data_IF_956482167882
#
_entry.id   IF_956482167882
#
_cell.length_a   1.000
_cell.length_b   1.000
_cell.length_c   1.000
_cell.angle_alpha   90.00
_cell.angle_beta   90.00
_cell.angle_gamma   90.00
#
_symmetry.space_group_name_H-M   'P 1'
#
loop_
_entity.id
_entity.type
_entity.pdbx_description
1 polymer ?
#
# COMPACT_ATOMS: atom_id res chain seq x y z
N UNK A 1 -18.65 20.17 13.26
CA UNK A 1 -18.80 18.53 11.91
C UNK A 1 -17.55 18.67 11.19
N UNK A 2 -16.97 17.85 11.52
CA UNK A 2 -15.49 17.86 10.55
C UNK A 2 -15.61 18.44 9.12
N UNK A 3 -14.81 19.10 8.85
CA UNK A 3 -15.10 20.05 7.27
C UNK A 3 -14.30 19.00 6.70
N UNK A 4 -13.21 18.80 6.80
CA UNK A 4 -12.93 17.60 5.89
C UNK A 4 -14.12 16.73 5.40
N UNK A 5 -14.19 15.68 6.36
CA UNK A 5 -15.49 15.08 5.96
C UNK A 5 -16.19 15.04 5.32
N UNK A 6 -16.78 16.24 5.46
CA UNK A 6 -17.64 16.19 4.85
C UNK A 6 -17.56 17.16 3.00
N UNK A 7 -16.36 17.84 3.13
CA UNK A 7 -16.14 18.27 1.78
C UNK A 7 -15.59 17.40 1.23
N UNK A 8 -15.02 16.45 1.57
CA UNK A 8 -14.56 15.01 0.47
C UNK A 8 -15.78 14.08 0.24
N UNK A 9 -16.77 14.16 1.06
CA UNK A 9 -17.72 13.22 0.68
C UNK A 9 -18.72 13.93 -0.43
N UNK A 10 -18.78 15.33 -0.26
CA UNK A 10 -19.38 16.26 -1.50
C UNK A 10 -18.85 16.00 -3.01
N UNK A 11 -17.62 15.99 -2.69
CA UNK A 11 -16.69 15.64 -3.50
C UNK A 11 -16.75 14.79 -4.60
N UNK A 12 -17.12 13.03 -3.68
CA UNK A 12 -17.10 11.81 -4.12
C UNK A 12 -18.58 11.87 -4.90
N UNK A 13 -19.64 12.42 -4.14
CA UNK A 13 -20.88 12.34 -4.72
C UNK A 13 -21.11 13.27 -5.95
N UNK A 14 -20.16 14.32 -5.98
CA UNK A 14 -20.12 15.22 -7.29
C UNK A 14 -19.36 14.92 -8.68
N UNK A 15 -18.15 14.11 -8.35
CA UNK A 15 -17.05 13.84 -9.12
C UNK A 15 -17.35 12.63 -9.68
N UNK A 16 -18.17 11.73 -9.47
CA UNK A 16 -17.93 10.46 -9.58
C UNK A 16 -19.72 9.99 -9.70
N UNK A 17 -20.62 10.60 -9.11
CA UNK A 17 -21.63 10.58 -9.58
C UNK A 17 -22.02 9.85 -11.10
N UNK A 18 -20.93 10.08 -12.39
CA UNK A 18 -21.27 9.29 -13.13
C UNK A 18 -21.17 8.05 -13.39
N UNK A 19 -20.18 7.29 -11.90
CA UNK A 19 -20.54 6.12 -12.15
C UNK A 19 -21.65 5.17 -11.92
N UNK A 20 -23.24 6.04 -11.31
CA UNK A 20 -24.13 5.34 -11.37
C UNK A 20 -25.10 5.12 -12.39
N UNK A 21 -24.60 6.52 -13.07
CA UNK A 21 -25.45 7.26 -14.24
C UNK A 21 -25.23 6.34 -15.51
N UNK A 22 -23.79 5.98 -15.75
CA UNK A 22 -23.31 5.47 -16.96
C UNK A 22 -22.86 4.14 -17.36
N UNK A 23 -22.25 3.89 -15.61
CA UNK A 23 -21.54 2.33 -15.33
C UNK A 23 -22.65 1.54 -14.23
N UNK A 24 -23.62 2.09 -14.08
CA UNK A 24 -24.54 1.11 -12.86
C UNK A 24 -23.87 0.74 -11.77
N UNK A 25 -23.12 1.64 -11.01
CA UNK A 25 -22.85 1.41 -9.70
C UNK A 25 -23.56 1.98 -8.61
N UNK A 26 -23.63 1.14 -7.60
CA UNK A 26 -24.45 1.54 -6.18
C UNK A 26 -23.71 2.91 -6.15
N UNK A 27 -24.92 3.80 -5.12
CA UNK A 27 -24.84 4.60 -4.63
C UNK A 27 -23.08 4.51 -4.13
N UNK A 28 -22.58 5.62 -3.52
CA UNK A 28 -21.25 5.53 -2.45
C UNK A 28 -22.15 5.19 -1.03
N UNK A 29 -21.36 4.47 -0.33
CA UNK A 29 -21.79 4.30 0.93
C UNK A 29 -20.22 4.51 1.89
N UNK A 30 -20.97 5.68 3.10
CA UNK A 30 -19.70 5.77 3.99
C UNK A 30 -19.69 4.55 4.72
N UNK A 31 -18.26 4.22 4.84
CA UNK A 31 -17.89 3.53 5.66
C UNK A 31 -17.02 3.59 6.69
N UNK A 32 -17.12 4.04 8.15
CA UNK A 32 -15.99 3.98 9.07
C UNK A 32 -15.10 3.00 9.42
N UNK A 33 -14.25 2.97 9.02
CA UNK A 33 -12.85 2.02 9.79
C UNK A 33 -11.80 2.73 10.30
N UNK A 34 -11.73 2.18 11.44
CA UNK A 34 -10.62 2.69 12.76
C UNK A 34 -10.66 4.00 12.84
N UNK A 35 -9.47 4.65 12.34
CA UNK A 35 -9.26 6.04 11.97
C UNK A 35 -9.63 6.51 10.41
N UNK A 36 -10.40 5.90 9.47
CA UNK A 36 -10.35 6.17 8.65
C UNK A 36 -11.54 6.27 7.96
N UNK A 37 -12.54 6.65 7.04
CA UNK A 37 -13.52 7.14 6.57
C UNK A 37 -13.09 6.55 5.08
N UNK A 38 -14.18 5.68 4.99
CA UNK A 38 -14.13 4.77 3.02
C UNK A 38 -15.30 5.10 2.57
N UNK A 39 -15.76 5.54 1.37
CA UNK A 39 -16.60 6.03 0.21
C UNK A 39 -16.94 4.58 -1.14
N UNK A 40 -17.15 3.53 -0.61
CA UNK A 40 -17.27 2.72 -1.58
C UNK A 40 -18.31 2.73 -2.57
N UNK A 41 -18.55 2.08 -3.49
CA UNK A 41 -19.55 1.83 -4.50
C UNK A 41 -18.71 0.84 -5.69
N UNK A 42 -19.82 -0.05 -6.02
CA UNK A 42 -19.48 -1.26 -7.07
C UNK A 42 -20.70 -1.23 -7.66
N UNK A 43 -20.34 -2.15 -8.89
CA UNK A 43 -21.54 -2.66 -9.59
C UNK A 43 -21.69 -4.39 -10.13
N UNK A 44 -22.40 -4.91 -10.74
CA UNK A 44 -22.86 -6.26 -10.64
C UNK A 44 -21.54 -6.97 -11.23
N UNK A 45 -20.70 -6.42 -12.10
CA UNK A 45 -19.57 -7.25 -12.08
C UNK A 45 -18.59 -7.68 -11.38
N UNK A 46 -18.56 -6.66 -9.77
CA UNK A 46 -18.01 -6.78 -8.93
C UNK A 46 -16.88 -5.90 -8.78
N UNK A 47 -16.63 -4.77 -9.96
CA UNK A 47 -15.79 -3.77 -10.39
C UNK A 47 -16.43 -2.65 -9.05
N UNK A 48 -15.38 -1.98 -8.23
CA UNK A 48 -15.34 -1.11 -7.33
C UNK A 48 -14.89 -0.25 -7.22
N UNK A 49 -15.36 0.86 -6.48
CA UNK A 49 -13.78 1.79 -6.42
C UNK A 49 -13.93 2.02 -4.59
N UNK A 50 -12.85 2.98 -4.13
CA UNK A 50 -13.03 2.88 -3.00
C UNK A 50 -11.93 4.04 -2.36
N UNK A 51 -12.72 5.42 -2.35
CA UNK A 51 -12.33 6.34 -1.67
C UNK A 51 -12.10 6.62 -0.65
N UNK A 52 -11.07 7.07 0.29
CA UNK A 52 -10.85 6.70 1.88
C UNK A 52 -9.87 8.02 2.14
N UNK A 53 -9.50 8.13 3.28
CA UNK A 53 -9.45 9.71 4.27
C UNK A 53 -9.34 8.63 5.56
N UNK A 54 -8.10 9.44 6.03
CA UNK A 54 -7.83 9.47 7.89
C UNK A 54 -8.73 10.94 8.13
N UNK A 55 -9.00 10.95 9.01
CA UNK A 55 -9.41 12.04 9.41
C UNK A 55 -8.32 12.99 10.74
N UNK A 56 -7.02 13.21 9.87
CA UNK A 56 -5.60 13.76 10.50
C UNK A 56 -5.38 15.19 9.51
N UNK A 57 -5.22 16.15 10.07
CA UNK A 57 -4.21 17.37 9.42
C UNK A 57 -3.72 17.62 8.04
N UNK A 58 -3.68 16.09 8.00
CA UNK A 58 -2.73 16.41 7.08
C UNK A 58 -3.00 14.93 6.16
N UNK A 59 -3.65 14.14 6.17
CA UNK A 59 -4.33 13.01 5.11
C UNK A 59 -4.52 13.09 3.79
N UNK A 60 -3.40 12.01 3.30
CA UNK A 60 -4.10 12.23 1.39
C UNK A 60 -5.28 11.36 1.48
N UNK A 61 -6.01 11.76 0.06
CA UNK A 61 -7.12 11.01 -0.12
C UNK A 61 -6.48 9.53 -1.14
N UNK A 62 -6.81 8.65 -0.65
CA UNK A 62 -6.46 7.68 -1.59
C UNK A 62 -7.43 7.12 -1.82
N UNK A 63 -7.46 6.91 -3.84
CA UNK A 63 -8.46 5.89 -4.39
C UNK A 63 -8.09 4.75 -5.07
N UNK A 64 -8.76 3.94 -4.79
CA UNK A 64 -8.50 2.51 -5.59
C UNK A 64 -9.52 2.06 -6.23
N UNK A 65 -9.46 1.47 -7.43
CA UNK A 65 -10.36 1.11 -8.33
C UNK A 65 -9.67 -0.85 -8.34
N UNK A 66 -10.86 -1.18 -8.53
CA UNK A 66 -10.87 -2.61 -8.04
C UNK A 66 -9.10 -3.37 -7.22
N UNK A 67 -9.29 -2.51 -6.27
CA UNK A 67 -8.26 -2.55 -4.56
C UNK A 67 -6.79 -1.93 -5.46
N UNK A 68 -6.82 -1.53 -6.46
CA UNK A 68 -5.37 -1.29 -6.86
C UNK A 68 -5.63 0.68 -6.94
N UNK A 69 -4.98 0.93 -6.32
CA UNK A 69 -4.23 2.54 -6.10
C UNK A 69 -4.25 3.34 -7.48
N UNK A 70 -4.80 4.60 -7.51
CA UNK A 70 -5.34 4.76 -9.04
C UNK A 70 -3.98 4.93 -9.22
N UNK A 71 -3.21 5.71 -8.83
CA UNK A 71 -1.75 6.76 -8.81
C UNK A 71 -0.80 5.43 -9.94
N UNK A 72 -1.17 3.97 -9.17
CA UNK A 72 -0.34 2.29 -9.72
C UNK A 72 -1.65 2.38 -10.79
N UNK A 73 -2.78 3.19 -11.64
CA UNK A 73 -3.17 2.49 -12.85
C UNK A 73 -2.70 3.74 -13.78
N UNK A 74 -2.49 4.74 -13.73
CA UNK A 74 -2.58 5.95 -14.29
C UNK A 74 -1.45 7.00 -14.34
N UNK A 75 -0.85 7.14 -15.20
CA UNK A 75 0.28 8.45 -15.65
C UNK A 75 -0.66 9.42 -16.10
N UNK A 76 -0.51 10.38 -15.47
CA UNK A 76 -1.25 12.14 -15.27
C UNK A 76 -0.14 13.19 -14.47
N UNK A 77 0.10 13.90 -15.72
CA UNK A 77 1.00 15.31 -15.05
C UNK A 77 0.26 16.14 -14.43
N UNK A 78 -0.97 16.49 -14.43
CA UNK A 78 -1.96 16.82 -13.32
C UNK A 78 -2.09 16.25 -11.80
N UNK A 79 -2.28 15.23 -12.03
CA UNK A 79 -2.40 13.94 -11.01
C UNK A 79 -1.08 14.32 -10.26
N UNK A 80 -0.26 14.11 -10.57
CA UNK A 80 1.56 13.88 -10.31
C UNK A 80 1.89 15.53 -9.49
N UNK A 81 1.23 16.80 -10.30
CA UNK A 81 1.53 17.90 -9.92
C UNK A 81 0.54 17.90 -8.52
N UNK A 82 -0.58 17.67 -8.19
CA UNK A 82 -1.39 18.14 -7.11
C UNK A 82 -0.93 17.11 -6.39
N UNK A 83 -0.41 16.07 -6.64
CA UNK A 83 0.15 15.10 -5.35
C UNK A 83 1.82 15.95 -5.04
N UNK A 84 1.92 16.31 -5.46
CA UNK A 84 3.70 17.11 -5.46
C UNK A 84 3.45 18.32 -4.85
N UNK A 85 2.26 19.09 -4.94
CA UNK A 85 1.62 20.21 -4.05
C UNK A 85 1.16 19.86 -2.82
N UNK A 86 0.32 19.02 -2.59
CA UNK A 86 0.08 18.16 -1.10
C UNK A 86 1.17 17.71 -0.13
N UNK A 87 2.33 17.05 -0.85
CA UNK A 87 3.16 16.72 -0.14
C UNK A 87 4.49 18.27 0.52
N UNK A 88 4.44 19.22 -0.38
CA UNK A 88 5.10 20.54 0.01
C UNK A 88 4.31 21.12 0.97
N UNK A 89 2.65 20.96 0.77
CA UNK A 89 2.00 21.55 1.96
C UNK A 89 1.93 21.21 3.33
N UNK A 90 2.51 19.94 3.20
CA UNK A 90 2.15 19.47 4.51
C UNK A 90 3.30 18.44 5.09
N UNK A 91 4.33 17.83 4.29
CA UNK A 91 5.38 16.96 5.01
C UNK A 91 6.57 18.30 5.55
N UNK A 92 6.75 19.13 5.20
CA UNK A 92 7.81 20.16 6.24
C UNK A 92 6.90 20.36 7.49
N UNK A 93 5.89 20.30 8.07
CA UNK A 93 5.44 20.10 9.19
C UNK A 93 5.40 18.92 9.74
N UNK A 94 4.42 18.01 8.70
CA UNK A 94 4.70 16.59 9.71
C UNK A 94 5.78 16.47 10.06
N UNK A 95 7.28 16.25 9.38
CA UNK A 95 8.37 15.39 9.62
C UNK A 95 9.17 16.85 10.87
N UNK A 96 8.75 17.92 11.03
CA UNK A 96 9.18 18.76 12.53
C UNK A 96 8.34 18.23 13.50
N UNK A 97 6.72 17.89 13.65
CA UNK A 97 6.18 17.13 14.20
C UNK A 97 6.50 15.90 14.68
N UNK A 98 7.18 14.96 14.12
CA UNK A 98 7.29 14.06 14.22
C UNK A 98 8.83 13.85 15.05
N UNK A 99 9.96 14.13 14.77
CA UNK A 99 11.32 15.47 15.50
C UNK A 99 10.80 15.60 17.29
N UNK A 100 9.98 16.93 17.14
CA UNK A 100 10.02 17.62 18.13
C UNK A 100 8.87 16.92 18.62
N UNK A 101 7.44 16.53 18.86
CA UNK A 101 6.13 16.22 19.15
C UNK A 101 5.43 17.38 19.83
N UNK A 102 5.74 18.53 18.70
CA UNK A 102 5.16 19.92 19.14
C UNK A 102 3.72 20.23 18.17
N UNK A 103 2.52 19.97 18.86
CA UNK A 103 1.33 19.87 18.20
C UNK A 103 1.01 21.36 17.30
N UNK A 104 1.57 22.57 17.43
CA UNK A 104 1.61 23.35 16.86
C UNK A 104 1.95 23.39 15.25
N UNK A 105 2.54 22.50 14.84
CA UNK A 105 2.97 22.45 13.37
C UNK A 105 1.93 21.15 12.46
N UNK A 106 1.56 20.21 13.55
CA UNK A 106 0.11 19.86 13.23
C UNK A 106 -1.39 20.88 13.09
N UNK A 107 -1.24 21.72 13.89
CA UNK A 107 -2.43 22.70 13.87
C UNK A 107 -2.14 23.92 12.52
N UNK A 108 -0.50 24.16 11.85
CA UNK A 108 -0.73 24.70 10.53
C UNK A 108 -1.25 23.83 9.64
N UNK A 109 -0.94 22.65 9.60
CA UNK A 109 -1.39 21.72 8.36
C UNK A 109 -2.84 21.60 8.70
N UNK A 110 -4.02 22.10 9.42
CA UNK A 110 -4.96 22.29 9.60
C UNK A 110 -5.26 23.28 9.00
N UNK A 111 -4.35 24.66 9.17
CA UNK A 111 -4.62 25.80 8.32
C UNK A 111 -4.57 25.60 7.36
N UNK A 112 -3.64 24.82 6.52
CA UNK A 112 -2.61 24.85 5.53
C UNK A 112 -3.94 24.17 4.52
N UNK A 113 -4.38 23.48 5.19
CA UNK A 113 -6.30 22.38 4.83
C UNK A 113 -6.81 23.13 4.51
N UNK A 114 -7.35 24.07 5.18
CA UNK A 114 -8.59 25.14 4.93
C UNK A 114 -8.21 26.53 3.99
N UNK A 115 -6.85 26.51 3.85
CA UNK A 115 -6.53 27.73 2.86
C UNK A 115 -6.44 26.83 1.42
N UNK A 116 -5.65 25.67 1.59
CA UNK A 116 -4.89 25.14 0.11
C UNK A 116 -5.30 24.24 -0.10
N UNK A 117 -5.40 23.16 1.42
CA UNK A 117 -5.40 21.64 0.42
C UNK A 117 -6.74 21.27 -0.18
N UNK A 118 -7.92 22.25 0.68
CA UNK A 118 -8.98 21.38 0.40
C UNK A 118 -9.76 21.14 -1.59
N UNK A 119 -9.07 22.62 -1.69
CA UNK A 119 -8.84 23.06 -3.32
C UNK A 119 -8.06 21.93 -4.10
N UNK A 120 -7.20 21.84 -3.88
CA UNK A 120 -5.71 21.05 -4.35
C UNK A 120 -6.66 19.59 -3.95
N UNK A 121 -7.13 18.82 -3.09
CA UNK A 121 -8.03 17.88 -3.12
C UNK A 121 -8.96 17.47 -3.87
N UNK A 122 -9.96 18.51 -3.57
CA UNK A 122 -10.80 18.60 -4.88
C UNK A 122 -10.53 18.45 -6.20
N UNK A 123 -9.72 19.45 -6.67
CA UNK A 123 -9.45 19.40 -8.01
C UNK A 123 -8.53 17.76 -8.44
N UNK A 124 -7.68 17.20 -7.40
CA UNK A 124 -7.51 16.05 -7.71
C UNK A 124 -8.74 14.83 -8.07
N UNK A 125 -9.52 14.85 -7.38
CA UNK A 125 -10.47 14.16 -7.12
C UNK A 125 -11.53 14.20 -8.37
N UNK A 126 -11.41 15.36 -8.72
CA UNK A 126 -12.20 15.60 -9.93
C UNK A 126 -11.50 15.26 -11.17
N UNK A 127 -10.10 15.20 -11.18
CA UNK A 127 -9.10 15.07 -12.38
C UNK A 127 -9.01 12.99 -12.34
N UNK A 128 -9.50 12.12 -11.07
CA UNK A 128 -9.45 11.46 -11.02
C UNK A 128 -10.70 11.19 -11.69
N UNK A 129 -11.96 11.61 -11.33
CA UNK A 129 -13.04 11.16 -12.11
C UNK A 129 -13.69 11.54 -13.39
N UNK A 130 -12.93 12.38 -13.75
CA UNK A 130 -12.67 12.80 -15.49
C UNK A 130 -12.00 11.47 -16.28
N UNK A 131 -11.00 11.08 -15.75
CA UNK A 131 -9.66 9.83 -16.28
C UNK A 131 -10.56 8.55 -15.90
N UNK A 132 -11.44 8.41 -15.14
CA UNK A 132 -12.11 7.06 -14.91
C UNK A 132 -13.37 7.14 -15.85
N UNK A 133 -14.36 8.32 -16.18
CA UNK A 133 -15.07 8.42 -16.63
C UNK A 133 -14.92 7.96 -18.18
N UNK A 134 -13.59 8.59 -18.59
CA UNK A 134 -13.27 8.60 -20.01
C UNK A 134 -12.39 7.14 -20.25
N UNK A 135 -11.78 6.43 -19.44
CA UNK A 135 -11.03 5.12 -19.50
C UNK A 135 -11.75 3.83 -18.37
N UNK A 136 -12.32 4.08 -18.31
CA UNK A 136 -13.45 2.56 -17.58
C UNK A 136 -12.88 1.56 -17.68
N UNK A 137 -13.41 1.37 -18.49
CA UNK A 137 -13.34 -0.45 -19.26
C UNK A 137 -11.72 -0.71 -19.32
N UNK A 138 -10.74 0.48 -19.82
CA UNK A 138 -9.47 0.38 -19.54
C UNK A 138 -8.91 0.45 -18.29
N UNK A 139 -9.68 0.85 -17.46
CA UNK A 139 -8.95 0.69 -15.89
C UNK A 139 -9.50 -0.76 -15.22
N UNK A 140 -10.62 -1.14 -15.79
CA UNK A 140 -10.75 -2.52 -15.54
C UNK A 140 -9.62 -3.85 -15.38
N UNK A 141 -9.43 -3.57 -17.41
CA UNK A 141 -8.34 -4.23 -17.72
C UNK A 141 -7.12 -4.19 -17.19
N UNK A 142 -6.56 -2.61 -16.95
CA UNK A 142 -5.33 -2.80 -16.44
C UNK A 142 -4.94 -3.25 -14.83
N UNK A 143 -6.24 -2.53 -13.78
CA UNK A 143 -6.43 -3.40 -12.77
C UNK A 143 -6.37 -4.95 -12.38
N UNK A 144 -7.34 -5.79 -13.54
CA UNK A 144 -6.98 -7.27 -13.08
C UNK A 144 -5.01 -7.59 -13.95
N UNK A 145 -4.89 -6.88 -14.90
CA UNK A 145 -3.35 -7.46 -15.00
C UNK A 145 -2.53 -6.81 -14.05
N UNK A 146 -2.72 -5.67 -13.16
CA UNK A 146 -1.96 -5.46 -11.70
C UNK A 146 -2.17 -6.52 -11.09
N UNK A 147 -2.93 -7.14 -10.81
CA UNK A 147 -3.58 -8.19 -10.11
C UNK A 147 -2.43 -9.03 -10.10
N UNK A 148 -3.02 -9.70 -11.09
CA UNK A 148 -2.45 -11.27 -11.68
C UNK A 148 -0.68 -10.53 -11.69
N UNK A 149 -0.21 -9.93 -11.95
CA UNK A 149 1.10 -9.94 -12.14
C UNK A 149 1.24 -9.74 -10.56
N UNK A 150 0.72 -9.37 -9.67
CA UNK A 150 1.14 -9.08 -8.01
C UNK A 150 1.02 -10.35 -7.94
N UNK A 151 -0.19 -11.46 -8.20
CA UNK A 151 0.25 -12.77 -7.62
C UNK A 151 0.87 -13.96 -8.58
N UNK A 152 1.36 -13.29 -9.78
CA UNK A 152 2.33 -13.87 -10.23
C UNK A 152 4.19 -14.13 -9.81
N UNK A 153 3.71 -12.52 -9.34
CA UNK A 153 5.40 -12.43 -8.44
C UNK A 153 5.23 -12.74 -6.91
N UNK A 154 4.13 -12.94 -6.18
CA UNK A 154 3.88 -13.88 -5.33
C UNK A 154 4.20 -15.07 -5.38
N UNK A 155 3.52 -15.96 -6.44
CA UNK A 155 3.64 -17.03 -6.93
C UNK A 155 4.79 -17.34 -7.07
N UNK A 156 5.85 -16.56 -7.68
CA UNK A 156 6.93 -16.78 -7.89
C UNK A 156 8.13 -17.03 -7.01
N UNK A 157 8.15 -15.87 -5.80
CA UNK A 157 8.98 -16.09 -4.54
C UNK A 157 8.03 -16.68 -3.77
N UNK A 158 7.27 -17.50 -3.62
CA UNK A 158 6.76 -18.66 -2.58
C UNK A 158 6.67 -20.40 -3.50
N UNK A 159 6.84 -20.11 -4.76
CA UNK A 159 7.37 -21.44 -5.73
C UNK A 159 8.72 -21.84 -5.12
N UNK A 160 9.56 -21.23 -4.47
CA UNK A 160 10.49 -21.34 -3.89
C UNK A 160 11.05 -21.76 -2.45
N UNK A 161 9.88 -21.50 -1.58
CA UNK A 161 10.01 -21.76 -0.12
C UNK A 161 9.97 -22.99 -0.03
N UNK A 162 11.54 -23.35 0.22
CA UNK A 162 11.74 -24.74 1.36
C UNK A 162 11.12 -24.97 2.83
N UNK A 163 10.59 -25.83 3.24
CA UNK A 163 10.12 -26.06 4.59
C UNK A 163 11.32 -26.67 5.17
N UNK A 164 11.38 -26.53 6.39
CA UNK A 164 12.75 -27.94 7.00
C UNK A 164 12.32 -27.50 8.69
N UNK A 165 12.97 -28.17 9.05
CA UNK A 165 13.14 -28.09 10.97
C UNK A 165 14.41 -28.04 10.98
N UNK A 166 14.94 -27.45 12.22
CA UNK A 166 16.24 -27.31 12.78
C UNK A 166 17.10 -27.89 12.58
N UNK A 167 16.75 -29.31 12.53
CA UNK A 167 17.71 -30.31 12.15
C UNK A 167 17.99 -30.21 10.80
N UNK A 168 17.71 -30.39 10.08
CA UNK A 168 17.29 -29.90 8.53
C UNK A 168 18.15 -28.77 8.07
N UNK A 169 17.89 -27.90 8.72
CA UNK A 169 18.50 -26.16 8.44
C UNK A 169 19.67 -26.43 8.88
N UNK A 170 20.31 -27.22 9.72
CA UNK A 170 21.91 -27.35 10.08
C UNK A 170 22.46 -28.42 9.25
N UNK A 171 21.72 -28.93 8.57
CA UNK A 171 22.54 -30.31 7.37
C UNK A 171 23.01 -28.75 6.37
N UNK A 172 21.46 -28.43 5.65
CA UNK A 172 21.59 -27.83 4.56
C UNK A 172 22.94 -26.32 4.81
N UNK A 173 23.20 -26.08 6.10
CA UNK A 173 24.51 -25.05 6.08
C UNK A 173 25.49 -25.66 5.62
N UNK A 174 25.77 -27.46 5.37
CA UNK A 174 26.92 -27.85 5.60
C UNK A 174 26.93 -28.10 3.74
N UNK A 175 26.10 -28.20 3.15
CA UNK A 175 25.53 -28.52 2.05
C UNK A 175 26.43 -27.49 1.04
N UNK A 176 27.56 -27.70 0.03
CA UNK A 176 28.13 -27.25 -1.12
C UNK A 176 27.47 -26.52 -2.03
N UNK A 177 26.25 -27.35 -2.58
CA UNK A 177 25.49 -26.33 -3.45
C UNK A 177 24.37 -25.45 -2.94
N UNK A 178 23.76 -25.39 -1.45
CA UNK A 178 23.24 -24.78 -0.97
C UNK A 178 24.21 -23.57 -0.78
N UNK A 179 25.15 -23.73 -0.20
CA UNK A 179 26.84 -22.56 -0.08
C UNK A 179 27.07 -21.49 -1.66
N UNK A 180 27.02 -22.14 -2.42
CA UNK A 180 27.29 -21.59 -3.58
C UNK A 180 25.72 -21.08 -4.29
N UNK A 181 24.63 -21.44 -3.79
CA UNK A 181 23.43 -20.49 -4.20
C UNK A 181 23.36 -19.38 -3.43
N UNK A 182 23.71 -19.48 -2.10
CA UNK A 182 23.50 -18.38 -1.27
C UNK A 182 24.74 -17.22 -1.75
N UNK A 183 26.02 -17.92 -1.82
CA UNK A 183 26.84 -16.88 -2.75
C UNK A 183 26.13 -16.13 -3.94
N UNK A 184 25.68 -16.49 -4.52
CA UNK A 184 24.78 -16.33 -5.62
C UNK A 184 23.91 -15.50 -5.40
N UNK A 185 22.78 -15.34 -4.62
CA UNK A 185 21.95 -14.89 -4.05
C UNK A 185 22.10 -13.10 -3.75
N UNK A 186 21.48 -12.38 -3.54
CA UNK A 186 21.26 -10.96 -2.83
C UNK A 186 21.08 -11.26 -1.39
N UNK A 187 20.27 -12.15 -0.73
CA UNK A 187 20.13 -12.72 0.40
C UNK A 187 19.32 -13.49 0.58
N UNK A 188 19.22 -14.66 1.93
CA UNK A 188 18.43 -15.69 2.29
C UNK A 188 17.24 -14.92 3.00
N UNK A 189 16.34 -15.11 2.58
CA UNK A 189 15.38 -15.11 3.87
C UNK A 189 14.62 -16.47 5.03
N UNK A 190 14.94 -15.94 5.71
CA UNK A 190 14.73 -17.09 6.85
C UNK A 190 13.02 -16.66 7.84
N UNK A 191 12.17 -17.63 7.58
CA UNK A 191 11.22 -17.30 8.42
C UNK A 191 11.05 -18.15 9.49
N UNK A 192 9.97 -17.69 10.15
CA UNK A 192 9.67 -18.38 11.84
C UNK A 192 8.41 -18.25 11.77
N UNK A 193 8.07 -19.36 13.65
CA UNK A 193 6.68 -18.50 14.11
C UNK A 193 6.73 -17.60 14.27
N UNK A 194 7.99 -16.61 14.17
CA UNK A 194 7.45 -15.44 15.46
C UNK A 194 8.40 -14.64 14.87
N UNK A 195 8.81 -14.38 13.65
CA UNK A 195 9.29 -13.16 12.60
C UNK A 195 10.04 -14.10 11.19
N UNK A 196 10.31 -13.13 10.77
CA UNK A 196 11.28 -12.67 8.80
C UNK A 196 12.50 -12.67 9.44
N UNK A 197 13.31 -13.18 9.03
CA UNK A 197 14.73 -12.69 9.30
C UNK A 197 15.40 -12.76 7.89
N UNK A 198 16.12 -11.44 7.72
CA UNK A 198 16.92 -11.43 6.54
C UNK A 198 18.30 -11.62 6.34
N UNK A 199 18.72 -12.67 5.72
CA UNK A 199 20.46 -13.03 5.99
C UNK A 199 21.42 -13.25 4.97
N UNK A 200 22.44 -12.44 5.50
CA UNK A 200 23.38 -11.79 4.19
C UNK A 200 24.63 -12.85 3.80
N UNK A 201 24.75 -13.42 4.66
CA UNK A 201 25.98 -14.37 4.57
C UNK A 201 25.94 -16.30 5.42
N UNK A 202 26.77 -16.99 5.04
CA UNK A 202 26.88 -17.94 5.48
C UNK A 202 26.96 -18.19 6.93
N UNK A 203 28.10 -16.65 7.33
CA UNK A 203 28.83 -16.93 8.81
C UNK A 203 27.53 -16.46 9.44
N UNK A 204 26.70 -15.30 9.05
CA UNK A 204 25.46 -15.12 10.18
C UNK A 204 24.68 -16.29 10.33
N UNK A 205 23.85 -17.37 9.37
CA UNK A 205 23.25 -18.28 9.35
C UNK A 205 23.96 -19.51 10.44
N UNK A 206 24.95 -19.46 9.96
CA UNK A 206 25.56 -20.62 11.07
C UNK A 206 25.78 -19.75 12.63
N UNK A 207 25.51 -18.41 12.90
CA UNK A 207 25.81 -17.69 14.15
C UNK A 207 24.47 -17.75 14.54
N UNK A 208 23.24 -17.81 13.30
CA UNK A 208 22.32 -17.90 14.18
C UNK A 208 21.45 -18.97 14.15
N UNK A 209 21.96 -20.19 13.70
CA UNK A 209 21.22 -21.54 13.77
C UNK A 209 22.02 -21.96 15.83
N UNK A 210 23.02 -21.15 16.19
CA UNK A 210 23.79 -21.45 17.43
C UNK A 210 22.73 -21.04 18.71
N UNK A 211 21.97 -19.76 18.01
CA UNK A 211 21.37 -19.16 18.87
C UNK A 211 19.63 -19.73 19.00
N UNK A 212 19.32 -20.15 17.84
CA UNK A 212 17.87 -21.26 17.85
C UNK A 212 18.20 -22.36 18.39
N UNK A 213 19.14 -22.82 18.68
CA UNK A 213 19.58 -24.13 19.84
C UNK A 213 19.84 -24.20 20.99
N UNK A 214 18.93 -22.90 21.69
CA UNK A 214 18.89 -22.74 23.08
C UNK A 214 16.83 -22.24 22.75
N UNK A 215 16.23 -22.05 21.84
CA UNK A 215 14.83 -21.73 21.62
C UNK A 215 13.91 -22.94 20.95
N UNK A 216 13.18 -22.88 21.12
CA UNK A 216 11.50 -23.63 21.00
C UNK A 216 11.22 -23.58 19.50
N UNK A 217 12.14 -22.80 18.26
CA UNK A 217 11.76 -23.32 17.31
C UNK A 217 11.57 -24.69 16.52
N UNK A 218 10.36 -24.88 15.85
CA UNK A 218 10.14 -26.44 15.25
C UNK A 218 10.47 -26.33 13.78
N UNK A 219 9.59 -25.35 12.99
CA UNK A 219 9.47 -25.52 11.63
C UNK A 219 10.48 -23.67 11.37
N UNK A 220 10.85 -24.08 10.06
CA UNK A 220 11.19 -22.86 9.39
C UNK A 220 10.68 -22.46 7.93
N UNK A 221 10.77 -21.79 7.43
CA UNK A 221 10.71 -21.72 5.92
C UNK A 221 11.91 -20.73 5.37
N UNK A 222 12.54 -20.96 3.80
CA UNK A 222 13.48 -20.27 3.44
C UNK A 222 13.42 -20.13 1.99
N UNK A 223 13.83 -18.96 1.39
CA UNK A 223 13.95 -18.91 0.06
C UNK A 223 15.27 -17.71 -0.26
N UNK A 224 15.86 -17.94 -1.52
CA UNK A 224 16.86 -17.02 -2.29
C UNK A 224 16.61 -15.42 -2.37
N UNK A 225 16.61 -14.77 -2.42
CA UNK A 225 15.72 -13.68 -2.89
C UNK A 225 17.10 -13.12 -3.93
N UNK A 226 16.62 -13.25 -5.49
CA UNK A 226 17.50 -13.06 -6.55
C UNK A 226 17.63 -11.59 -6.71
#
# INVERSE_FOLDING_TARGET
>A
MNSLLYEVKYAVETHFKFLQTDFNFTPFKEVPLAYEYHFKASDEASNYINIHIELIASTPIWVNFNGVYIDDLINDDLLDKYNKELHNLYDKNFKKYLKTKDVKYISANVDNYNLYGNVINNNRLQRIGEIVAKKFYSLVKTSQEHINTKEKGYLKETEHINSCNLQELKELTKNSDFKEKFKQSKKLVLDTDKCEIDIESIEELTKLMTTFSSQKFNNFEWHFVK
#
